data_IF_013999946822
#
_entry.id   IF_013999946822
#
_cell.length_a   1.000
_cell.length_b   1.000
_cell.length_c   1.000
_cell.angle_alpha   90.00
_cell.angle_beta   90.00
_cell.angle_gamma   90.00
#
_symmetry.space_group_name_H-M   'P 1'
#
loop_
_entity.id
_entity.type
_entity.pdbx_description
1 polymer ?
#
# COMPACT_ATOMS: atom_id res chain seq x y z
N UNK A 1 12.80 -13.62 -36.57
CA UNK A 1 13.55 -14.23 -35.26
C UNK A 1 14.40 -12.71 -34.68
N UNK A 2 13.26 -12.65 -33.58
CA UNK A 2 13.77 -11.84 -32.77
C UNK A 2 13.15 -11.76 -31.56
N UNK A 3 13.58 -12.81 -30.73
CA UNK A 3 12.57 -12.85 -29.35
C UNK A 3 12.44 -12.00 -28.45
N UNK A 4 11.24 -11.21 -28.38
CA UNK A 4 11.34 -10.72 -26.98
C UNK A 4 11.43 -11.50 -26.04
N UNK A 5 12.40 -11.02 -25.33
CA UNK A 5 12.65 -11.78 -23.71
C UNK A 5 11.96 -11.64 -22.62
N UNK A 6 11.31 -12.34 -22.65
CA UNK A 6 10.10 -12.66 -21.32
C UNK A 6 11.36 -12.04 -20.29
N UNK A 7 10.98 -11.27 -19.61
CA UNK A 7 11.33 -10.77 -17.89
C UNK A 7 10.58 -11.50 -17.20
N UNK A 8 10.68 -12.48 -17.12
CA UNK A 8 10.51 -13.26 -16.00
C UNK A 8 11.58 -13.19 -14.69
N UNK A 9 11.10 -11.95 -14.16
CA UNK A 9 11.92 -11.21 -12.84
C UNK A 9 10.66 -11.99 -11.98
N UNK A 10 11.41 -13.44 -11.65
CA UNK A 10 11.55 -14.42 -10.92
C UNK A 10 12.76 -14.00 -9.57
N UNK A 11 12.28 -12.84 -8.97
CA UNK A 11 13.10 -12.71 -7.63
C UNK A 11 12.15 -12.84 -6.46
N UNK A 12 12.38 -13.27 -5.02
CA UNK A 12 11.05 -13.26 -4.65
C UNK A 12 11.16 -12.10 -3.60
N UNK A 13 11.45 -11.30 -4.42
CA UNK A 13 11.23 -9.45 -3.64
C UNK A 13 9.36 -9.52 -4.68
N UNK A 14 8.75 -9.28 -3.87
CA UNK A 14 7.02 -8.40 -4.74
C UNK A 14 7.62 -7.00 -4.50
N UNK A 15 7.19 -6.49 -5.47
CA UNK A 15 7.50 -5.50 -6.45
C UNK A 15 6.50 -4.14 -5.56
N UNK A 16 6.65 -3.33 -5.72
CA UNK A 16 5.80 -1.97 -4.81
C UNK A 16 4.80 -2.16 -5.15
N UNK A 17 3.84 -2.28 -6.17
CA UNK A 17 2.66 -2.59 -6.03
C UNK A 17 1.71 -4.11 -5.34
N UNK A 18 2.57 -5.26 -5.61
CA UNK A 18 2.18 -6.43 -4.38
C UNK A 18 2.22 -5.88 -2.99
N UNK A 19 3.98 -4.74 -2.73
CA UNK A 19 3.71 -4.71 -1.52
C UNK A 19 2.51 -3.90 -0.85
N UNK A 20 2.78 -2.88 -1.41
CA UNK A 20 1.74 -1.66 -1.19
C UNK A 20 0.08 -2.06 -0.59
N UNK A 21 -0.35 -2.90 -2.15
CA UNK A 21 -1.87 -3.42 -1.65
C UNK A 21 -1.79 -4.54 -0.54
N UNK A 22 -0.78 -5.00 -0.23
CA UNK A 22 -0.45 -6.16 0.59
C UNK A 22 -0.70 -5.77 2.22
N UNK A 23 0.14 -4.29 2.55
CA UNK A 23 -0.14 -3.39 3.23
C UNK A 23 -1.47 -2.93 3.39
N UNK A 24 -2.27 -2.49 2.47
CA UNK A 24 -3.44 -1.48 2.56
C UNK A 24 -4.72 -2.66 2.62
N UNK A 25 -4.46 -4.30 2.23
CA UNK A 25 -4.98 -5.42 2.63
C UNK A 25 -5.38 -5.76 3.95
N UNK A 26 -4.37 -5.50 4.81
CA UNK A 26 -4.14 -5.77 6.27
C UNK A 26 -4.43 -4.41 6.46
N UNK A 27 -4.23 -3.48 6.19
CA UNK A 27 -5.13 -2.29 7.14
C UNK A 27 -6.26 -2.60 6.81
N UNK A 28 -7.30 -2.98 5.47
CA UNK A 28 -8.59 -2.87 5.36
C UNK A 28 -8.86 -4.09 6.24
N UNK A 29 -8.61 -5.34 6.24
CA UNK A 29 -8.72 -5.99 6.87
C UNK A 29 -8.95 -6.04 8.73
N UNK A 30 -8.07 -5.40 8.97
CA UNK A 30 -7.74 -4.70 10.26
C UNK A 30 -9.09 -3.62 10.64
N UNK A 31 -9.65 -2.75 9.92
CA UNK A 31 -10.67 -2.01 10.14
C UNK A 31 -12.32 -2.96 9.91
N UNK A 32 -12.27 -3.99 9.02
CA UNK A 32 -13.19 -4.75 9.02
C UNK A 32 -13.65 -5.20 10.42
N UNK A 33 -12.23 -6.27 10.91
CA UNK A 33 -12.74 -6.96 11.93
C UNK A 33 -13.07 -5.42 13.46
N UNK A 34 -12.32 -4.36 13.44
CA UNK A 34 -12.68 -3.47 14.20
C UNK A 34 -14.39 -2.82 14.16
N UNK A 35 -15.12 -2.52 13.04
CA UNK A 35 -16.28 -2.30 12.66
C UNK A 35 -17.37 -3.71 12.78
N UNK A 36 -17.10 -4.43 12.11
CA UNK A 36 -18.10 -5.53 12.51
C UNK A 36 -17.69 -7.26 12.56
N UNK A 37 -18.35 -7.79 13.75
CA UNK A 37 -18.30 -9.34 13.59
C UNK A 37 -18.22 -9.78 12.37
N UNK A 38 -17.78 -10.14 11.48
CA UNK A 38 -17.38 -11.09 10.53
C UNK A 38 -18.43 -10.95 9.42
N UNK A 39 -18.81 -9.75 8.17
CA UNK A 39 -19.21 -10.07 7.10
C UNK A 39 -18.32 -11.06 6.13
N UNK A 40 -18.31 -12.24 6.01
CA UNK A 40 -17.76 -13.17 5.29
C UNK A 40 -17.56 -12.67 3.14
N UNK A 41 -16.91 -11.76 3.24
CA UNK A 41 -16.01 -11.76 1.65
C UNK A 41 -15.92 -12.54 1.03
N UNK A 42 -16.11 -12.96 -0.38
CA UNK A 42 -15.52 -13.42 -0.92
C UNK A 42 -14.24 -13.82 -1.43
N UNK A 43 -13.45 -14.85 -1.68
CA UNK A 43 -12.27 -15.22 -1.61
C UNK A 43 -11.74 -14.71 -2.36
N UNK A 44 -11.03 -13.28 -1.88
CA UNK A 44 -10.61 -12.11 -2.82
C UNK A 44 -9.45 -12.21 -2.74
N UNK A 45 -8.04 -11.42 -3.85
CA UNK A 45 -6.99 -10.98 -3.93
C UNK A 45 -6.23 -10.26 -2.50
N UNK A 46 -7.68 -9.53 -2.06
CA UNK A 46 -7.33 -8.72 -0.75
C UNK A 46 -7.25 -9.84 0.40
N UNK A 47 -7.67 -10.79 0.53
CA UNK A 47 -7.44 -11.57 1.90
C UNK A 47 -6.50 -12.52 1.32
N UNK A 48 -6.12 -12.45 0.61
CA UNK A 48 -4.83 -13.49 0.09
C UNK A 48 -3.61 -12.76 0.29
N UNK A 49 -3.83 -10.89 0.31
CA UNK A 49 -2.78 -10.47 0.55
C UNK A 49 -2.73 -9.91 1.86
N UNK A 50 -3.70 -10.17 2.46
CA UNK A 50 -3.74 -9.67 4.16
C UNK A 50 -3.34 -10.97 5.00
N UNK A 51 -3.32 -12.33 4.29
CA UNK A 51 -2.96 -13.35 5.00
C UNK A 51 -1.25 -13.24 4.53
N UNK A 52 -0.84 -12.92 4.20
CA UNK A 52 0.70 -12.68 3.78
C UNK A 52 1.18 -11.70 5.44
N UNK A 53 2.97 -12.05 5.24
CA UNK A 53 3.72 -11.23 6.36
C UNK A 53 3.38 -9.97 6.07
N UNK A 54 3.43 -9.30 7.33
CA UNK A 54 3.31 -8.04 7.68
C UNK A 54 4.54 -7.24 6.54
N UNK A 55 3.63 -6.15 5.89
CA UNK A 55 5.04 -5.38 4.87
C UNK A 55 5.54 -4.29 5.98
N UNK A 56 6.18 -4.04 6.14
CA UNK A 56 7.41 -2.95 6.58
C UNK A 56 7.55 -2.01 5.73
N UNK A 57 7.46 -0.50 6.52
CA UNK A 57 8.11 0.62 6.04
C UNK A 57 9.19 0.39 4.81
N UNK A 58 10.55 -0.12 5.21
CA UNK A 58 11.78 -0.18 5.01
C UNK A 58 11.21 -0.75 3.74
N UNK A 59 11.10 -2.20 3.74
CA UNK A 59 10.70 -2.87 2.36
C UNK A 59 9.93 -2.24 1.60
N UNK A 60 8.97 -1.45 1.89
CA UNK A 60 7.87 -1.00 0.70
C UNK A 60 9.05 0.25 0.28
N UNK A 61 9.64 1.39 0.77
CA UNK A 61 10.57 2.06 0.32
C UNK A 61 11.95 1.58 -0.17
N UNK A 62 11.75 0.14 -0.14
CA UNK A 62 13.66 -0.67 -1.35
C UNK A 62 12.91 -0.62 -2.03
N UNK A 63 11.83 -1.07 -2.38
CA UNK A 63 11.25 -0.63 -4.29
C UNK A 63 10.82 -0.11 -4.79
N UNK A 64 9.95 1.03 -4.05
CA UNK A 64 9.03 2.09 -4.24
C UNK A 64 9.99 2.35 -5.68
N UNK A 65 8.98 3.45 -6.53
CA UNK A 65 9.75 4.64 -7.42
C UNK A 65 9.44 5.56 -6.90
N UNK A 66 10.13 6.82 -7.96
CA UNK A 66 10.85 7.78 -7.00
C UNK A 66 9.60 9.04 -6.19
N UNK A 67 8.54 8.63 -7.11
CA UNK A 67 7.53 9.98 -6.80
C UNK A 67 6.38 8.90 -5.37
N UNK A 68 6.69 7.69 -5.23
CA UNK A 68 5.81 6.82 -4.05
C UNK A 68 6.88 7.24 -2.82
N UNK A 69 8.22 6.91 -3.27
CA UNK A 69 9.27 6.89 -2.25
C UNK A 69 9.63 8.36 -1.77
N UNK A 70 9.01 9.39 -2.25
CA UNK A 70 8.94 10.77 -1.29
C UNK A 70 7.89 10.75 -0.68
N UNK A 71 6.95 10.48 -1.11
CA UNK A 71 5.48 10.19 -0.20
C UNK A 71 5.57 9.11 0.98
N UNK A 72 6.04 8.22 0.66
CA UNK A 72 6.89 7.53 1.54
C UNK A 72 7.52 7.71 2.97
N UNK A 73 8.71 8.47 2.39
CA UNK A 73 9.98 8.91 3.89
C UNK A 73 8.78 10.41 4.03
N UNK A 74 8.17 11.15 3.80
CA UNK A 74 7.34 12.26 4.34
C UNK A 74 6.49 12.12 5.26
N UNK A 75 5.93 10.63 4.78
CA UNK A 75 4.63 10.32 6.30
C UNK A 75 5.95 9.51 7.17
N UNK A 76 7.03 9.23 6.80
CA UNK A 76 7.88 8.09 7.58
C UNK A 76 8.71 9.43 8.74
N UNK A 77 8.76 10.24 8.41
CA UNK A 77 9.40 11.78 8.97
C UNK A 77 8.20 12.02 9.72
N UNK A 78 6.87 12.51 9.28
CA UNK A 78 6.20 13.15 10.49
C UNK A 78 5.72 11.98 11.19
N UNK A 79 5.56 11.28 11.17
CA UNK A 79 5.22 10.07 12.17
C UNK A 79 6.48 10.46 13.37
N UNK A 80 8.03 10.15 12.77
CA UNK A 80 9.20 10.74 14.02
C UNK A 80 8.32 11.81 14.50
N UNK A 81 8.13 12.67 13.95
CA UNK A 81 7.84 14.39 14.54
C UNK A 81 6.99 13.82 15.59
N UNK A 82 5.75 13.03 15.35
CA UNK A 82 4.37 13.19 15.60
C UNK A 82 4.80 12.28 17.62
N UNK A 83 5.82 10.98 16.84
CA UNK A 83 6.60 10.57 18.67
C UNK A 83 7.10 11.52 19.12
N UNK A 84 7.85 12.59 18.53
CA UNK A 84 8.36 13.14 19.41
C UNK A 84 7.50 14.49 19.80
N UNK A 85 6.01 14.35 19.78
CA UNK A 85 5.29 15.62 20.36
C UNK A 85 5.08 16.76 19.01
N UNK A 86 5.82 16.65 18.03
CA UNK A 86 5.64 17.55 16.82
C UNK A 86 4.76 16.89 16.12
N UNK A 87 3.41 17.50 15.96
CA UNK A 87 2.63 17.24 15.21
C UNK A 87 1.57 18.02 13.85
N UNK A 88 3.12 19.10 13.80
CA UNK A 88 2.44 20.10 12.56
C UNK A 88 2.67 19.35 11.06
N UNK A 89 3.50 18.45 10.95
CA UNK A 89 3.16 17.37 9.78
C UNK A 89 2.42 16.25 9.68
N UNK A 90 1.51 16.11 10.68
CA UNK A 90 0.69 15.03 10.39
C UNK A 90 -0.55 15.54 9.46
N UNK A 91 -0.60 16.40 9.03
CA UNK A 91 -2.05 17.21 8.13
C UNK A 91 -1.39 16.73 6.75
N UNK A 92 -0.10 16.35 6.25
CA UNK A 92 0.19 16.45 5.37
C UNK A 92 0.37 14.86 5.34
N UNK A 93 0.49 13.94 6.35
CA UNK A 93 0.07 12.20 6.23
C UNK A 93 -1.01 11.89 5.79
N UNK A 94 -2.15 12.48 5.53
CA UNK A 94 -2.96 11.78 4.93
C UNK A 94 -3.21 12.37 3.24
N UNK A 95 -2.67 13.52 3.12
CA UNK A 95 -2.19 14.18 1.70
C UNK A 95 -1.28 13.03 0.69
N UNK A 96 -0.24 13.02 1.58
CA UNK A 96 0.69 12.09 1.00
C UNK A 96 0.24 10.35 0.84
N UNK A 97 -0.85 10.33 1.70
CA UNK A 97 -0.98 8.64 1.67
C UNK A 97 -2.32 8.41 0.41
N UNK A 98 -2.89 9.78 0.40
CA UNK A 98 -4.13 9.81 -0.70
C UNK A 98 -3.69 9.75 -2.55
N UNK A 99 -2.08 11.01 -2.24
CA UNK A 99 -1.41 10.88 -3.49
C UNK A 99 -0.53 9.14 -3.91
N UNK A 100 0.04 8.63 -2.86
CA UNK A 100 0.02 7.17 -2.83
C UNK A 100 -0.86 6.72 -3.78
N UNK A 101 -2.35 6.48 -2.73
CA UNK A 101 -3.18 5.51 -3.38
C UNK A 101 -3.23 6.21 -4.92
N UNK A 102 -3.96 7.31 -5.34
CA UNK A 102 -4.02 7.90 -6.64
C UNK A 102 -2.87 7.19 -7.49
N UNK A 103 -1.66 7.09 -7.12
CA UNK A 103 -0.91 6.74 -7.96
C UNK A 103 -0.91 5.33 -8.34
N UNK A 104 -1.13 4.62 -7.40
CA UNK A 104 -1.23 2.94 -7.03
C UNK A 104 -2.09 2.60 -8.18
N UNK A 105 -3.35 3.28 -8.14
CA UNK A 105 -4.66 3.38 -8.58
C UNK A 105 -3.81 3.18 -10.27
N UNK A 106 -3.39 4.41 -10.47
CA UNK A 106 -2.86 4.61 -12.41
C UNK A 106 -2.24 3.53 -12.53
N UNK A 107 -1.39 3.38 -11.97
CA UNK A 107 0.29 2.75 -12.12
C UNK A 107 0.67 1.38 -11.62
N UNK A 108 -0.62 0.44 -11.16
CA UNK A 108 -0.33 -0.74 -11.19
C UNK A 108 -1.49 -1.82 -11.42
N UNK A 109 -1.28 -2.83 -11.81
CA UNK A 109 -2.46 -3.69 -11.86
C UNK A 109 -3.71 -3.62 -11.63
N UNK A 110 -4.66 -3.54 -12.50
CA UNK A 110 -6.11 -3.80 -12.51
C UNK A 110 -6.49 -4.58 -11.32
N UNK A 111 -6.03 -5.65 -11.47
CA UNK A 111 -6.00 -6.61 -9.94
C UNK A 111 -5.95 -6.30 -8.61
N UNK A 112 -5.50 -4.95 -8.40
CA UNK A 112 -5.10 -4.18 -7.42
C UNK A 112 -5.89 -2.92 -7.23
N UNK A 113 -6.37 -2.55 -8.27
CA UNK A 113 -7.49 -1.06 -8.31
C UNK A 113 -8.89 -1.30 -7.21
N UNK A 114 -9.39 -2.21 -7.27
CA UNK A 114 -10.44 -2.60 -5.95
C UNK A 114 -10.30 -2.50 -4.80
N UNK A 115 -9.08 -2.86 -4.35
CA UNK A 115 -8.05 -2.83 -3.34
C UNK A 115 -7.80 -1.08 -2.62
N UNK A 116 -7.03 -0.46 -3.89
CA UNK A 116 -7.06 1.01 -3.75
C UNK A 116 -7.61 1.73 -3.15
N UNK A 117 -9.01 1.81 -4.73
CA UNK A 117 -10.79 2.48 -4.62
C UNK A 117 -10.91 2.38 -3.16
N UNK A 118 -11.22 0.92 -2.43
CA UNK A 118 -11.96 0.97 -1.04
C UNK A 118 -11.04 1.89 -0.32
N UNK A 119 -9.83 1.55 -0.25
CA UNK A 119 -8.66 1.84 0.99
C UNK A 119 -9.04 3.96 0.59
N UNK A 120 -8.84 3.84 -0.57
CA UNK A 120 -9.20 5.62 -1.11
C UNK A 120 -10.35 6.14 -0.25
N UNK A 121 -11.63 5.58 -0.55
CA UNK A 121 -12.94 5.99 0.27
C UNK A 121 -12.78 6.18 1.61
N UNK A 122 -11.74 5.22 2.59
CA UNK A 122 -11.58 5.48 3.68
C UNK A 122 -10.63 6.52 4.02
N UNK A 123 -10.09 6.88 3.59
CA UNK A 123 -8.52 7.93 3.86
C UNK A 123 -8.72 9.34 3.20
N UNK A 124 -10.06 9.23 2.04
CA UNK A 124 -10.58 10.90 1.84
C UNK A 124 -9.94 11.22 0.12
#
# INVERSE_FOLDING_TARGET
>A
MESVESVEEDSGGSDFCTLYATQVAQGLANLREAEAGGVEVAESIADDLAAKAPVTQSELQAVAPPEPLAWLRAMEEADAKGAAGDFSAMDGVFENLTLLTDWSIANCGPEYAPIFTEYKAIIG
#
